data_IF_983844803891
#
_entry.id   IF_983844803891
#
_cell.length_a   1.000
_cell.length_b   1.000
_cell.length_c   1.000
_cell.angle_alpha   90.00
_cell.angle_beta   90.00
_cell.angle_gamma   90.00
#
_symmetry.space_group_name_H-M   'P 1'
#
loop_
_entity.id
_entity.type
_entity.pdbx_description
1 polymer ?
#
# COMPACT_ATOMS: atom_id res chain seq x y z
N UNK A 1 -5.08 15.75 23.60
CA UNK A 1 -7.03 15.17 22.47
C UNK A 1 -7.79 15.80 22.86
N UNK A 2 -7.99 16.03 23.79
CA UNK A 2 -9.17 17.12 24.08
C UNK A 2 -9.07 18.67 23.55
N UNK A 3 -7.82 18.75 23.54
CA UNK A 3 -7.84 20.12 22.53
C UNK A 3 -7.44 19.60 21.55
N UNK A 4 -7.42 18.91 20.87
CA UNK A 4 -6.97 18.55 19.56
C UNK A 4 -8.23 18.34 18.83
N UNK A 5 -9.07 17.94 19.40
CA UNK A 5 -10.74 17.82 19.07
C UNK A 5 -11.74 18.69 19.00
N UNK A 6 -11.02 19.86 20.21
CA UNK A 6 -11.46 21.25 19.76
C UNK A 6 -13.05 20.77 20.91
N UNK A 7 -12.80 20.09 21.83
CA UNK A 7 -14.45 19.35 22.61
C UNK A 7 -15.27 18.41 22.34
N UNK A 8 -14.95 18.31 20.46
CA UNK A 8 -16.38 17.36 20.24
C UNK A 8 -16.78 16.21 20.77
N UNK A 9 -15.35 15.51 21.28
CA UNK A 9 -15.60 13.81 22.27
C UNK A 9 -16.22 14.31 23.09
N UNK A 10 -16.12 15.43 23.90
CA UNK A 10 -16.41 15.72 25.52
C UNK A 10 -15.40 15.06 26.47
N UNK A 11 -15.43 15.14 27.17
CA UNK A 11 -13.99 14.31 28.44
C UNK A 11 -14.08 13.00 28.29
N UNK A 12 -12.27 13.38 27.68
CA UNK A 12 -11.51 11.79 27.27
C UNK A 12 -10.87 11.49 28.54
N UNK A 13 -11.07 10.34 29.03
CA UNK A 13 -10.70 9.48 30.03
C UNK A 13 -9.53 8.53 29.35
N UNK A 14 -8.08 8.12 29.92
CA UNK A 14 -7.19 7.35 29.67
C UNK A 14 -7.87 5.70 30.26
N UNK A 15 -8.09 5.05 29.09
CA UNK A 15 -8.92 3.86 29.54
C UNK A 15 -7.37 2.35 30.13
N UNK A 16 -6.38 2.80 29.30
CA UNK A 16 -5.42 2.34 29.45
C UNK A 16 -3.98 2.59 29.51
N UNK A 17 -3.25 1.90 29.70
CA UNK A 17 -1.36 2.08 29.26
C UNK A 17 -1.00 2.80 28.14
N UNK A 18 -0.39 3.71 27.43
CA UNK A 18 -0.15 3.82 25.96
C UNK A 18 0.86 3.04 25.62
N UNK A 19 0.62 2.46 24.24
CA UNK A 19 1.77 1.80 23.86
C UNK A 19 2.21 2.84 22.51
N UNK A 20 3.68 2.28 22.22
CA UNK A 20 4.27 2.88 21.35
C UNK A 20 4.62 1.59 20.00
N UNK A 21 3.83 1.83 18.70
CA UNK A 21 4.24 0.57 17.83
C UNK A 21 5.06 1.12 16.64
N UNK A 22 6.61 1.01 16.48
CA UNK A 22 7.13 2.01 15.47
C UNK A 22 6.66 1.21 14.09
N UNK A 23 6.32 2.23 13.50
CA UNK A 23 5.75 2.32 12.16
C UNK A 23 7.17 2.05 11.46
N UNK A 24 7.07 0.73 10.80
CA UNK A 24 8.06 -0.02 9.88
C UNK A 24 7.91 -0.19 8.67
N UNK A 25 8.31 0.07 7.66
CA UNK A 25 8.22 -0.37 5.96
C UNK A 25 9.38 -1.42 6.04
N UNK A 26 8.38 -2.96 5.84
CA UNK A 26 9.21 -4.04 5.89
C UNK A 26 8.22 -4.46 4.43
N UNK A 27 9.67 -5.12 3.93
CA UNK A 27 9.57 -6.11 2.26
C UNK A 27 10.36 -7.04 2.36
N UNK A 28 9.20 -8.42 2.93
CA UNK A 28 10.13 -9.66 2.25
C UNK A 28 11.55 -9.66 1.10
N UNK A 29 12.49 -10.41 1.27
CA UNK A 29 13.36 -10.77 0.35
C UNK A 29 12.33 -11.34 -1.00
N UNK A 30 11.69 -12.35 -0.49
CA UNK A 30 10.83 -13.10 -1.46
C UNK A 30 9.74 -13.68 -0.80
N UNK A 31 9.11 -13.65 -1.82
CA UNK A 31 7.43 -13.67 -1.70
C UNK A 31 6.74 -14.83 -2.00
N UNK A 32 7.46 -15.41 -2.68
CA UNK A 32 7.53 -16.90 -2.79
C UNK A 32 8.89 -17.92 -2.13
N UNK A 33 8.84 -19.42 -1.82
CA UNK A 33 9.89 -20.52 -1.83
C UNK A 33 9.32 -21.69 -1.98
N UNK A 34 9.28 -22.50 -2.99
CA UNK A 34 8.93 -23.93 -2.78
C UNK A 34 7.64 -24.30 -3.26
N UNK A 35 7.09 -24.12 -1.49
CA UNK A 35 5.34 -24.92 -1.59
C UNK A 35 5.38 -23.68 -0.59
N UNK A 36 5.58 -22.28 -0.44
CA UNK A 36 5.40 -21.08 0.53
C UNK A 36 5.39 -20.16 -0.28
N UNK A 37 4.12 -19.51 0.47
CA UNK A 37 4.01 -17.96 -0.31
C UNK A 37 3.49 -17.08 0.90
N UNK A 38 4.04 -16.26 0.73
CA UNK A 38 3.99 -14.92 1.98
C UNK A 38 2.61 -13.89 1.00
N UNK A 39 1.96 -13.42 1.60
CA UNK A 39 0.87 -12.31 1.62
C UNK A 39 0.78 -11.23 2.63
N UNK A 40 -0.01 -9.77 2.14
CA UNK A 40 -0.52 -9.17 3.42
C UNK A 40 0.80 -8.59 4.02
N UNK A 41 0.49 -8.97 5.39
CA UNK A 41 1.80 -8.31 6.46
C UNK A 41 2.68 -8.91 6.39
N UNK A 42 2.74 -10.40 6.18
CA UNK A 42 3.80 -11.36 6.29
C UNK A 42 4.57 -11.04 4.79
N UNK A 43 4.22 -10.64 3.54
CA UNK A 43 5.07 -10.27 3.09
C UNK A 43 5.35 -8.45 2.77
N UNK A 44 4.46 -8.13 3.20
CA UNK A 44 4.95 -6.21 3.31
C UNK A 44 4.06 -5.95 4.17
N UNK A 45 4.97 -4.75 5.00
CA UNK A 45 4.36 -4.10 5.72
C UNK A 45 4.46 -2.63 5.42
N UNK A 46 3.94 -1.93 5.06
CA UNK A 46 3.96 -0.11 4.12
C UNK A 46 3.20 0.59 5.39
N UNK A 47 4.05 1.63 5.02
CA UNK A 47 3.08 3.11 6.27
C UNK A 47 1.88 3.41 6.36
N UNK A 48 1.34 3.11 6.89
CA UNK A 48 -0.68 2.86 7.31
C UNK A 48 -0.76 4.84 7.07
N UNK A 49 0.20 5.56 6.43
CA UNK A 49 -0.09 6.88 5.63
C UNK A 49 -1.86 7.13 4.38
N UNK A 50 -1.79 6.24 4.35
CA UNK A 50 -2.96 5.98 3.27
C UNK A 50 -3.66 4.62 3.30
N UNK A 51 -3.74 3.90 4.52
CA UNK A 51 -4.74 2.91 4.78
C UNK A 51 -4.58 2.11 3.63
N UNK A 52 -3.59 1.96 2.94
CA UNK A 52 -3.65 1.17 1.70
C UNK A 52 -2.43 -0.23 2.21
N UNK A 53 -2.10 -0.95 3.41
CA UNK A 53 -1.77 -2.27 3.67
C UNK A 53 -3.10 -3.21 3.36
N UNK A 54 -3.95 -2.71 3.46
CA UNK A 54 -5.04 -3.93 3.40
C UNK A 54 -5.31 -4.02 2.01
N UNK A 55 -5.52 -2.80 1.30
CA UNK A 55 -5.49 -3.26 0.20
C UNK A 55 -4.49 -3.69 -0.92
N UNK A 56 -3.67 -3.68 -0.67
CA UNK A 56 -2.00 -4.22 -1.25
C UNK A 56 -2.72 -5.80 -1.08
N UNK A 57 -2.55 -6.53 0.43
CA UNK A 57 -2.88 -7.22 0.64
C UNK A 57 -4.11 -8.53 0.55
N UNK A 58 -5.37 -7.77 -0.18
CA UNK A 58 -6.23 -8.12 -0.84
C UNK A 58 -5.90 -8.35 -2.50
N UNK A 59 -4.75 -7.54 -2.69
CA UNK A 59 -4.42 -7.54 -4.58
C UNK A 59 -3.17 -8.93 -4.85
N UNK A 60 -3.15 -8.62 -3.22
CA UNK A 60 -1.92 -10.46 -3.29
C UNK A 60 -3.22 -11.59 -3.21
N UNK A 61 -4.38 -11.61 -2.80
CA UNK A 61 -5.22 -12.48 -2.75
C UNK A 61 -5.65 -12.45 -3.69
N UNK A 62 -5.96 -11.43 -4.50
CA UNK A 62 -6.47 -11.23 -5.96
C UNK A 62 -6.09 -12.16 -7.25
N UNK A 63 -4.68 -11.56 -7.19
CA UNK A 63 -3.13 -11.86 -8.46
C UNK A 63 -3.34 -13.61 -7.62
N UNK A 64 -3.13 -14.07 -6.83
CA UNK A 64 -3.26 -15.84 -6.12
C UNK A 64 -4.08 -16.40 -6.64
N UNK A 65 -4.87 -15.78 -6.63
CA UNK A 65 -6.87 -16.69 -7.00
C UNK A 65 -6.85 -16.96 -8.49
N UNK A 66 -6.11 -15.51 -9.54
CA UNK A 66 -5.79 -15.48 -10.64
C UNK A 66 -4.73 -16.48 -11.41
N UNK A 67 -4.02 -16.97 -10.22
CA UNK A 67 -2.73 -17.69 -10.40
C UNK A 67 -3.31 -19.55 -10.48
N UNK A 68 -4.23 -19.40 -9.60
CA UNK A 68 -5.05 -20.56 -9.79
C UNK A 68 -5.75 -21.23 -10.64
N UNK A 69 -6.63 -20.08 -11.13
CA UNK A 69 -7.53 -20.19 -11.84
C UNK A 69 -7.01 -20.19 -12.93
N UNK A 70 -6.11 -19.81 -13.70
CA UNK A 70 -5.11 -20.27 -14.95
C UNK A 70 -4.51 -21.42 -14.65
N UNK A 71 -4.34 -21.92 -14.05
CA UNK A 71 -3.25 -23.30 -13.34
C UNK A 71 -4.42 -24.35 -13.85
N UNK A 72 -5.34 -24.25 -13.09
CA UNK A 72 -6.42 -24.92 -13.44
C UNK A 72 -7.00 -25.32 -14.66
N UNK A 73 -7.15 -24.19 -15.60
CA UNK A 73 -7.59 -24.26 -16.81
C UNK A 73 -6.80 -24.72 -17.64
N UNK A 74 -5.56 -24.74 -17.53
CA UNK A 74 -4.35 -25.95 -18.07
C UNK A 74 -4.07 -26.84 -17.38
N UNK A 75 -4.59 -27.57 -16.42
CA UNK A 75 -4.47 -28.28 -16.18
C UNK A 75 -3.32 -29.29 -15.62
N UNK A 76 -2.62 -27.87 -14.99
CA UNK A 76 -1.22 -27.85 -14.35
C UNK A 76 -1.27 -27.35 -13.20
N UNK A 77 -0.57 -27.68 -11.95
CA UNK A 77 -0.24 -27.33 -10.93
C UNK A 77 0.24 -26.08 -10.49
N UNK A 78 -0.39 -24.72 -9.99
CA UNK A 78 -0.05 -23.61 -9.40
C UNK A 78 0.94 -23.55 -8.93
N UNK A 79 1.56 -24.62 -8.18
CA UNK A 79 2.54 -24.53 -7.59
C UNK A 79 4.09 -24.61 -8.37
N UNK A 80 4.09 -24.62 -9.73
CA UNK A 80 5.01 -24.85 -10.78
C UNK A 80 5.92 -23.49 -10.48
N UNK A 81 7.19 -23.95 -10.28
CA UNK A 81 7.84 -22.53 -9.74
C UNK A 81 8.26 -22.06 -10.41
N UNK A 82 8.13 -21.85 -11.63
CA UNK A 82 7.96 -20.14 -12.91
C UNK A 82 6.63 -19.46 -12.77
N UNK A 83 5.66 -19.93 -12.56
CA UNK A 83 4.52 -19.11 -12.14
C UNK A 83 4.40 -18.97 -11.00
N UNK A 84 5.01 -18.96 -10.11
CA UNK A 84 5.18 -18.44 -8.91
C UNK A 84 6.17 -17.74 -8.40
N UNK A 85 7.34 -17.96 -9.22
CA UNK A 85 8.42 -16.93 -9.25
C UNK A 85 7.64 -15.45 -10.14
N UNK A 86 7.06 -16.02 -11.16
CA UNK A 86 6.47 -14.60 -11.83
C UNK A 86 5.37 -14.11 -10.98
N UNK A 87 4.53 -14.08 -10.02
CA UNK A 87 3.37 -14.13 -8.80
C UNK A 87 4.23 -13.55 -8.37
N UNK A 88 5.28 -13.71 -7.55
CA UNK A 88 6.32 -13.39 -6.41
C UNK A 88 7.13 -11.73 -6.78
N UNK A 89 7.38 -11.62 -8.08
CA UNK A 89 8.11 -11.01 -8.37
C UNK A 89 7.22 -9.47 -8.82
N UNK A 90 6.37 -9.90 -9.64
CA UNK A 90 5.29 -9.31 -9.84
C UNK A 90 4.24 -8.49 -8.79
N UNK A 91 4.02 -9.21 -7.48
CA UNK A 91 3.48 -8.56 -6.60
C UNK A 91 4.87 -7.79 -5.70
N UNK A 92 5.98 -8.88 -5.20
CA UNK A 92 6.99 -7.16 -4.74
C UNK A 92 7.31 -6.45 -5.09
N UNK A 93 7.13 -6.19 -6.64
CA UNK A 93 7.30 -4.71 -7.79
C UNK A 93 6.42 -3.91 -7.34
N UNK A 94 5.10 -4.65 -7.13
CA UNK A 94 3.99 -3.57 -6.59
C UNK A 94 3.88 -2.62 -5.69
N UNK A 95 3.97 -3.79 -4.53
CA UNK A 95 4.77 -3.32 -2.79
C UNK A 95 5.41 -2.70 -2.89
N UNK A 96 6.74 -2.98 -3.59
CA UNK A 96 8.03 -2.19 -3.44
C UNK A 96 7.69 -0.30 -4.08
N UNK A 97 6.85 -0.24 -4.72
CA UNK A 97 6.50 0.93 -6.25
C UNK A 97 5.68 1.58 -4.91
N UNK A 98 4.75 0.40 -4.15
CA UNK A 98 3.95 1.32 -3.37
C UNK A 98 4.47 1.89 -1.98
N UNK A 99 5.77 1.36 -1.23
CA UNK A 99 6.01 1.34 -0.23
C UNK A 99 7.24 2.78 -1.01
N UNK A 100 7.84 3.02 -1.73
CA UNK A 100 8.34 4.08 -2.67
C UNK A 100 7.48 5.59 -2.00
N UNK A 101 6.62 5.44 -3.07
CA UNK A 101 5.46 6.66 -3.04
C UNK A 101 4.95 6.86 -1.66
N UNK A 102 4.74 6.05 -1.15
CA UNK A 102 4.11 6.65 0.54
C UNK A 102 5.37 7.21 0.93
N UNK A 103 6.73 6.71 0.88
CA UNK A 103 7.79 7.50 1.54
C UNK A 103 8.29 8.62 0.55
N UNK A 104 7.98 8.89 -0.49
CA UNK A 104 8.22 10.28 -1.33
C UNK A 104 7.25 11.10 -1.02
N UNK A 105 6.07 10.70 -0.64
CA UNK A 105 4.87 11.55 -0.43
C UNK A 105 5.16 12.08 1.56
N UNK A 106 5.71 10.93 1.61
CA UNK A 106 5.71 11.45 3.58
C UNK A 106 6.97 12.49 3.73
N UNK A 107 8.17 12.70 2.88
CA UNK A 107 9.10 13.29 2.61
C UNK A 107 8.78 14.55 2.26
N UNK A 108 8.23 15.03 0.75
CA UNK A 108 7.74 15.99 0.78
C UNK A 108 6.75 16.36 1.60
N UNK A 109 5.53 16.12 2.58
CA UNK A 109 5.10 16.50 3.31
C UNK A 109 5.52 16.75 4.85
N UNK A 110 6.37 16.18 5.36
CA UNK A 110 7.43 16.29 6.15
C UNK A 110 8.19 17.63 6.10
N UNK A 111 9.10 18.02 4.95
CA UNK A 111 9.49 19.36 4.67
C UNK A 111 8.39 20.78 5.02
N UNK A 112 8.46 21.44 5.72
CA UNK A 112 7.58 22.66 6.45
C UNK A 112 8.05 23.80 6.02
N UNK A 113 9.32 24.16 5.92
CA UNK A 113 10.11 25.32 4.75
C UNK A 113 10.96 25.03 3.89
N UNK A 114 11.16 26.13 3.26
CA UNK A 114 11.82 26.07 2.37
C UNK A 114 11.27 25.89 0.30
N UNK A 115 12.28 25.91 -0.67
CA UNK A 115 11.50 26.43 -2.02
C UNK A 115 10.82 25.29 -2.51
N UNK A 116 10.69 24.07 -1.80
CA UNK A 116 9.80 22.98 -2.32
C UNK A 116 8.08 23.24 -2.20
N UNK A 117 7.89 24.56 -0.91
CA UNK A 117 6.54 24.97 -0.62
C UNK A 117 5.56 24.93 -1.78
N UNK A 118 5.76 26.31 -2.70
CA UNK A 118 5.39 26.15 -3.96
C UNK A 118 5.56 25.45 -5.16
N UNK A 119 6.61 24.68 -5.40
CA UNK A 119 6.27 23.39 -6.16
C UNK A 119 5.20 22.50 -5.59
N UNK A 120 5.35 22.02 -4.30
CA UNK A 120 4.08 21.01 -3.82
C UNK A 120 2.77 21.54 -4.07
N UNK A 121 2.65 22.85 -3.66
CA UNK A 121 1.22 23.79 -4.31
C UNK A 121 1.01 23.45 -5.52
N UNK A 122 2.02 23.83 -6.51
CA UNK A 122 1.64 23.78 -8.03
C UNK A 122 1.44 22.44 -8.80
N UNK A 123 2.51 21.42 -8.25
CA UNK A 123 1.87 19.99 -7.92
C UNK A 123 0.85 19.38 -7.75
N UNK A 124 0.12 19.59 -6.82
CA UNK A 124 -1.18 19.67 -5.84
C UNK A 124 -2.16 20.31 -7.53
N UNK A 125 -2.33 21.56 -7.56
CA UNK A 125 -2.92 22.41 -8.24
C UNK A 125 -2.97 20.86 -9.75
N UNK A 126 -1.76 21.32 -9.76
CA UNK A 126 -1.95 20.54 -11.31
C UNK A 126 -2.34 18.86 -12.00
N UNK A 127 -2.27 18.22 -10.65
CA UNK A 127 -3.26 16.75 -10.48
C UNK A 127 -4.67 17.14 -10.14
N UNK A 128 -4.91 18.30 -9.54
CA UNK A 128 -6.68 18.35 -9.53
C UNK A 128 -6.85 18.94 -10.44
N UNK A 129 -6.43 19.67 -11.76
CA UNK A 129 -6.69 20.06 -12.80
C UNK A 129 -6.70 18.73 -14.23
N UNK A 130 -6.11 18.04 -13.70
CA UNK A 130 -5.72 16.68 -14.38
C UNK A 130 -6.70 15.54 -14.44
N UNK A 131 -7.88 15.72 -14.52
CA UNK A 131 -9.13 15.00 -14.47
C UNK A 131 -8.58 13.36 -14.49
N UNK A 132 -8.02 12.91 -15.03
CA UNK A 132 -7.37 11.12 -16.03
C UNK A 132 -6.80 11.33 -15.21
N UNK A 133 -5.90 11.43 -14.92
CA UNK A 133 -4.87 11.61 -14.07
C UNK A 133 -5.34 11.32 -12.33
N UNK A 134 -6.20 12.50 -11.69
CA UNK A 134 -6.81 11.86 -10.77
C UNK A 134 -7.46 11.16 -10.35
N UNK A 135 -8.40 10.82 -11.09
CA UNK A 135 -9.24 9.21 -11.32
C UNK A 135 -8.72 8.57 -11.56
N UNK A 136 -7.34 7.96 -12.21
CA UNK A 136 -6.19 6.64 -12.12
C UNK A 136 -5.68 6.75 -10.66
N UNK A 137 -5.20 7.81 -10.12
CA UNK A 137 -4.84 7.93 -8.66
C UNK A 137 -5.98 7.35 -7.62
N UNK A 138 -7.24 7.86 -8.07
CA UNK A 138 -8.22 7.53 -6.82
C UNK A 138 -8.66 5.96 -7.02
N UNK A 139 -8.81 5.50 -8.36
CA UNK A 139 -9.20 3.86 -8.75
C UNK A 139 -7.99 3.46 -8.49
N UNK A 140 -6.64 3.70 -7.94
CA UNK A 140 -5.42 3.19 -7.29
C UNK A 140 -5.75 2.86 -6.00
N UNK A 141 -5.83 3.93 -5.55
CA UNK A 141 -6.04 4.78 -3.95
C UNK A 141 -7.36 3.84 -3.16
N UNK A 142 -8.64 3.11 -4.32
CA UNK A 142 -9.89 2.35 -3.93
C UNK A 142 -9.57 1.24 -4.18
N UNK A 143 -8.22 0.82 -4.65
CA UNK A 143 -8.11 -0.87 -4.99
C UNK A 143 -8.89 -1.24 -6.19
N UNK A 144 -9.11 -0.39 -6.93
CA UNK A 144 -10.37 -0.79 -7.97
C UNK A 144 -9.10 -0.82 -9.70
N UNK A 145 -9.03 -2.15 -9.65
CA UNK A 145 -8.17 -2.64 -10.52
C UNK A 145 -8.71 -2.27 -12.62
N UNK A 146 -8.51 -0.99 -12.88
CA UNK A 146 -8.72 -0.78 -14.16
C UNK A 146 -8.51 -2.40 -15.11
N UNK A 147 -9.59 -3.06 -15.61
CA UNK A 147 -9.65 -3.87 -16.74
C UNK A 147 -9.36 -3.74 -18.14
#
# INVERSE_FOLDING_TARGET
>A
LVRASDGRYGRLQLASARALFPLRLQIAQRFAAERLILIGDAAHVVHPLAGQGVNLGFQDVLALRDLVRRARARQRSFCAASDLARWARARRSEATLAARSFDALNRLYAVHDGPLLPLRALGMNLVDRLSPLKRKLAEQAAGIRAG
#
